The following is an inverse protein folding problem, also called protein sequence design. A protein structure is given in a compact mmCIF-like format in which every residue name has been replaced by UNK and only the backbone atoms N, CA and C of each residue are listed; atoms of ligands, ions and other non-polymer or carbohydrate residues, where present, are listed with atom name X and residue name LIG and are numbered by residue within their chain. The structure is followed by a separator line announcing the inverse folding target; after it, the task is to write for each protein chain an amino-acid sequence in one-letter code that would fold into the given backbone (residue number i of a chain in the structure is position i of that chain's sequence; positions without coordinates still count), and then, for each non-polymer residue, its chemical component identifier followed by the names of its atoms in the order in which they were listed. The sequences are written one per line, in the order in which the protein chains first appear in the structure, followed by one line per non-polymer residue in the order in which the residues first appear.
data_IF_125698916680
#
_entry.id   IF_125698916680
#
_cell.length_a   1.000
_cell.length_b   1.000
_cell.length_c   1.000
_cell.angle_alpha   90.00
_cell.angle_beta   90.00
_cell.angle_gamma   90.00
#
_symmetry.space_group_name_H-M   'P 1'
#
loop_
_entity.id
_entity.type
_entity.pdbx_description
1 polymer ?
#
# COMPACT_ATOMS: atom_id res chain seq x y z
N UNK A 1 -1.63 -29.48 10.35
CA UNK A 1 -1.49 -29.03 9.38
C UNK A 1 -2.80 -28.51 8.83
N UNK A 2 -2.90 -27.00 8.89
CA UNK A 2 -4.22 -26.10 8.86
C UNK A 2 -4.64 -25.52 7.55
N UNK A 3 -5.03 -26.26 6.60
CA UNK A 3 -5.87 -25.97 5.38
C UNK A 3 -6.41 -25.10 5.97
N UNK A 4 -6.47 -23.67 6.26
CA UNK A 4 -7.31 -22.79 5.81
C UNK A 4 -7.22 -21.89 5.33
N UNK A 5 -8.24 -21.82 3.87
CA UNK A 5 -8.78 -20.84 3.45
C UNK A 5 -7.77 -19.79 2.93
N UNK A 6 -6.74 -20.43 1.63
CA UNK A 6 -6.82 -20.13 0.04
C UNK A 6 -8.22 -19.92 0.05
N UNK A 7 -9.05 -19.07 0.40
CA UNK A 7 -10.82 -18.47 -0.46
C UNK A 7 -9.87 -17.66 -1.20
N UNK A 8 -10.20 -18.64 -2.83
CA UNK A 8 -9.90 -17.59 -3.89
C UNK A 8 -11.12 -16.83 -3.50
N UNK A 9 -10.46 -15.44 -3.65
CA UNK A 9 -11.60 -14.63 -3.72
C UNK A 9 -12.12 -14.36 -5.25
N UNK A 10 -13.05 -15.40 -5.84
CA UNK A 10 -13.73 -15.49 -6.62
C UNK A 10 -15.26 -14.90 -7.20
N UNK A 11 -15.34 -14.34 -5.90
CA UNK A 11 -16.46 -13.10 -5.94
C UNK A 11 -15.88 -11.87 -5.57
N UNK A 12 -16.69 -10.93 -6.81
CA UNK A 12 -16.41 -9.49 -6.69
C UNK A 12 -16.44 -8.70 -5.44
N UNK A 13 -17.98 -8.71 -5.20
CA UNK A 13 -18.52 -8.76 -4.01
C UNK A 13 -17.70 -8.78 -2.93
N UNK A 14 -16.64 -9.89 -2.38
CA UNK A 14 -15.64 -9.91 -1.48
C UNK A 14 -14.82 -9.16 -1.70
N UNK A 15 -14.00 -8.78 -2.97
CA UNK A 15 -13.32 -7.91 -3.48
C UNK A 15 -13.26 -6.84 -2.73
N UNK A 16 -14.60 -5.96 -2.87
CA UNK A 16 -15.33 -4.94 -2.96
C UNK A 16 -15.28 -4.57 -1.12
N UNK A 17 -15.65 -5.46 -0.37
CA UNK A 17 -15.69 -5.30 0.75
C UNK A 17 -14.16 -5.61 1.45
N UNK A 18 -13.11 -6.43 1.40
CA UNK A 18 -12.28 -6.22 1.14
C UNK A 18 -11.11 -4.43 0.92
N UNK A 19 -11.35 -4.03 -0.42
CA UNK A 19 -10.67 -3.18 -0.37
C UNK A 19 -11.62 -1.41 0.41
N UNK A 20 -12.71 -1.98 0.77
CA UNK A 20 -13.86 -0.86 1.23
C UNK A 20 -13.43 -0.83 3.18
N UNK A 21 -12.76 -2.29 3.13
CA UNK A 21 -12.49 -2.77 4.60
C UNK A 21 -11.32 -1.45 5.19
N UNK A 22 -10.20 -2.00 3.83
CA UNK A 22 -8.84 -0.11 3.75
C UNK A 22 -9.15 0.75 3.74
N UNK A 23 -10.00 0.73 2.78
CA UNK A 23 -10.36 2.18 2.61
C UNK A 23 -10.80 2.62 3.78
N UNK A 24 -11.95 2.30 4.23
CA UNK A 24 -12.50 2.80 5.70
C UNK A 24 -11.28 2.79 6.79
N UNK A 25 -10.45 1.82 7.27
CA UNK A 25 -9.17 1.65 8.02
C UNK A 25 -8.21 3.55 7.64
N UNK A 26 -7.70 2.95 6.39
CA UNK A 26 -6.94 4.47 6.57
C UNK A 26 -7.64 5.79 6.31
N UNK A 27 -8.64 6.01 6.13
CA UNK A 27 -9.60 6.87 5.84
C UNK A 27 -9.60 7.40 7.70
N UNK A 28 -9.47 6.40 8.40
CA UNK A 28 -9.66 6.57 10.14
C UNK A 28 -8.86 7.10 10.56
N UNK A 29 -7.40 6.74 9.85
CA UNK A 29 -6.07 6.70 10.51
C UNK A 29 -6.14 7.65 10.04
N UNK A 30 -5.83 8.82 8.48
CA UNK A 30 -6.06 10.11 8.25
C UNK A 30 -6.39 11.19 8.83
N UNK A 31 -8.20 10.93 9.83
CA UNK A 31 -8.74 11.71 10.21
C UNK A 31 -7.93 11.79 11.87
N UNK A 32 -8.15 10.63 12.54
CA UNK A 32 -7.12 10.55 13.57
C UNK A 32 -5.49 10.99 13.65
N UNK A 33 -4.59 11.04 13.21
CA UNK A 33 -3.57 11.70 12.82
C UNK A 33 -4.20 13.06 12.55
N UNK A 34 -5.04 13.76 11.91
CA UNK A 34 -5.26 15.35 11.20
C UNK A 34 -5.93 15.47 12.46
N UNK A 35 -6.38 15.34 13.38
CA UNK A 35 -6.77 15.85 15.05
C UNK A 35 -5.88 16.30 15.68
N UNK A 36 -4.52 14.88 15.96
CA UNK A 36 -3.35 15.24 16.62
C UNK A 36 -2.92 15.98 16.52
N UNK A 37 -2.27 16.35 14.81
CA UNK A 37 -1.86 17.31 14.03
C UNK A 37 -2.51 18.65 14.67
N UNK A 38 -3.90 19.10 14.35
CA UNK A 38 -4.00 20.31 15.00
C UNK A 38 -3.86 20.33 16.37
N UNK A 39 -4.56 19.10 17.34
CA UNK A 39 -3.65 19.82 18.54
C UNK A 39 -2.44 20.19 19.10
N UNK A 40 -1.57 19.44 18.28
CA UNK A 40 -0.11 19.82 18.76
C UNK A 40 0.45 20.70 17.79
N UNK A 41 -0.25 21.39 17.15
CA UNK A 41 -0.18 22.46 16.35
C UNK A 41 -0.43 24.19 17.42
N UNK A 42 -1.71 23.71 17.85
CA UNK A 42 -2.23 24.71 19.05
C UNK A 42 -1.39 24.89 19.95
N UNK A 43 -0.74 23.58 20.53
CA UNK A 43 0.04 23.31 21.96
C UNK A 43 1.30 23.91 21.83
N UNK A 44 1.80 23.46 20.05
CA UNK A 44 3.14 24.50 20.02
C UNK A 44 2.95 26.73 19.78
N UNK A 45 1.73 26.46 19.68
CA UNK A 45 1.84 28.08 19.14
C UNK A 45 1.48 28.31 20.65
N UNK A 46 0.53 27.90 21.63
CA UNK A 46 0.92 28.53 22.88
C UNK A 46 2.37 28.13 23.67
N UNK A 47 3.09 27.00 23.49
CA UNK A 47 4.72 26.87 23.77
C UNK A 47 5.42 28.14 23.10
N UNK A 48 5.03 28.91 22.03
CA UNK A 48 5.61 29.91 21.23
C UNK A 48 5.40 30.93 22.58
N UNK A 49 4.00 31.38 22.44
CA UNK A 49 3.46 32.32 23.26
C UNK A 49 4.17 32.26 24.80
N UNK A 50 4.31 31.69 25.50
CA UNK A 50 4.59 31.40 26.79
C UNK A 50 5.93 31.11 26.90
N UNK A 51 6.75 31.53 25.45
CA UNK A 51 8.41 31.36 25.03
C UNK A 51 8.67 30.10 26.58
N UNK A 52 8.21 29.19 26.32
CA UNK A 52 8.67 27.44 26.32
C UNK A 52 9.23 26.88 26.00
N UNK A 53 11.07 26.98 25.20
CA UNK A 53 11.88 26.49 24.60
C UNK A 53 12.34 25.03 24.76
N UNK A 54 11.68 24.33 25.59
CA UNK A 54 11.92 22.66 25.62
C UNK A 54 10.62 22.09 25.28
N UNK A 55 9.54 22.81 25.22
CA UNK A 55 8.03 22.40 25.22
C UNK A 55 7.63 22.96 23.79
N UNK A 56 8.00 24.05 23.52
CA UNK A 56 8.26 24.24 21.83
C UNK A 56 9.28 22.86 21.20
N UNK A 57 10.63 22.77 21.21
CA UNK A 57 11.35 21.74 20.73
C UNK A 57 10.16 20.11 20.67
N UNK A 58 9.66 20.46 20.89
CA UNK A 58 9.22 18.74 21.73
C UNK A 58 7.78 19.06 21.03
N UNK A 59 7.19 20.07 20.92
CA UNK A 59 6.11 19.91 19.53
C UNK A 59 6.18 20.12 17.86
N UNK A 60 7.04 20.67 18.00
CA UNK A 60 8.29 20.74 16.25
C UNK A 60 8.16 19.60 15.91
N UNK A 61 9.01 18.87 16.94
CA UNK A 61 9.31 17.26 16.69
C UNK A 61 7.86 16.13 16.58
N UNK A 62 6.77 16.38 17.01
CA UNK A 62 6.14 15.62 17.31
C UNK A 62 4.80 16.36 16.07
N UNK A 63 5.00 17.57 15.63
CA UNK A 63 4.40 18.28 14.36
C UNK A 63 5.03 17.21 13.09
N UNK A 64 6.06 17.07 13.02
CA UNK A 64 6.92 16.72 11.98
C UNK A 64 6.67 15.32 11.75
N UNK A 65 6.55 14.49 13.28
CA UNK A 65 5.91 12.83 13.16
C UNK A 65 4.80 12.76 12.32
N UNK A 66 3.47 13.47 13.20
CA UNK A 66 2.72 13.46 12.93
C UNK A 66 2.14 13.55 11.07
N UNK A 67 3.29 14.64 10.70
CA UNK A 67 2.78 14.87 9.15
C UNK A 67 3.66 13.83 8.47
N UNK A 68 4.44 13.54 9.02
CA UNK A 68 5.00 11.99 8.28
C UNK A 68 4.53 10.67 8.08
N UNK A 69 3.16 11.07 9.29
CA UNK A 69 2.50 9.45 9.83
C UNK A 69 1.53 9.97 9.01
N UNK A 70 0.92 10.94 8.87
CA UNK A 70 -0.80 11.31 7.63
C UNK A 70 0.05 11.59 5.96
N UNK A 71 1.06 11.50 5.30
CA UNK A 71 1.79 11.42 4.39
C UNK A 71 1.55 10.09 4.21
N UNK A 72 2.27 9.68 4.94
CA UNK A 72 1.83 7.97 4.73
C UNK A 72 0.34 7.18 4.81
N UNK A 73 -0.26 7.78 5.40
CA UNK A 73 -1.74 7.12 5.42
C UNK A 73 -2.53 7.84 4.68
N UNK A 74 -2.60 8.77 3.90
CA UNK A 74 -2.84 9.05 2.92
C UNK A 74 -2.16 8.76 1.83
N UNK A 75 -0.94 7.91 1.32
CA UNK A 75 -1.09 7.50 0.45
C UNK A 75 -0.96 6.08 0.24
N UNK A 76 -1.41 5.38 1.09
CA UNK A 76 -2.28 4.07 1.21
C UNK A 76 -3.27 4.46 1.05
N UNK A 77 -4.55 5.69 1.61
CA UNK A 77 -5.88 5.59 0.85
C UNK A 77 -5.62 6.25 -0.33
N UNK A 78 -4.97 6.74 -0.75
CA UNK A 78 -5.19 6.83 -2.37
C UNK A 78 -5.23 5.74 -3.07
N UNK A 79 -3.70 4.44 -2.88
CA UNK A 79 -3.86 3.61 -3.25
C UNK A 79 -4.91 2.68 -3.45
N UNK A 80 -5.64 2.20 -2.28
CA UNK A 80 -6.65 1.20 -1.84
C UNK A 80 -7.47 2.03 -2.47
N UNK A 81 -8.00 3.08 -2.50
CA UNK A 81 -9.06 3.96 -3.27
C UNK A 81 -9.32 3.79 -4.68
N UNK A 82 -7.91 3.10 -5.39
CA UNK A 82 -7.39 3.11 -6.61
C UNK A 82 -8.31 1.88 -7.06
N UNK A 83 -8.60 0.87 -5.99
CA UNK A 83 -8.78 -0.36 -6.12
C UNK A 83 -7.68 -1.26 -6.12
N UNK A 84 -6.60 -1.14 -5.37
CA UNK A 84 -5.53 -2.03 -5.72
C UNK A 84 -5.37 -2.94 -4.41
N UNK A 85 -5.60 -4.13 -4.54
CA UNK A 85 -5.71 -5.00 -3.26
C UNK A 85 -4.41 -5.89 -3.37
N UNK A 86 -3.90 -5.50 -1.72
CA UNK A 86 -2.88 -6.35 -1.19
C UNK A 86 -2.86 -8.23 -1.03
N UNK A 87 -1.83 -8.56 -2.24
CA UNK A 87 -1.60 -10.08 -2.20
C UNK A 87 -1.28 -10.39 -0.19
N UNK A 88 -1.02 -11.58 -0.07
CA UNK A 88 -0.01 -12.54 0.98
C UNK A 88 1.13 -12.46 0.06
N UNK A 89 1.97 -11.78 1.04
CA UNK A 89 3.71 -11.88 0.63
C UNK A 89 3.94 -13.58 -0.07
N UNK A 90 4.32 -13.47 -0.98
CA UNK A 90 4.75 -14.94 -2.13
C UNK A 90 5.78 -14.73 -2.19
N UNK A 91 6.50 -15.94 -2.90
CA UNK A 91 7.73 -16.08 -3.02
C UNK A 91 7.89 -15.31 -4.30
N UNK A 92 8.65 -14.62 -4.85
CA UNK A 92 8.47 -13.52 -6.09
C UNK A 92 9.83 -13.92 -6.62
N UNK A 93 9.97 -14.16 -8.36
CA UNK A 93 11.05 -13.88 -8.61
C UNK A 93 11.16 -12.66 -9.66
N UNK A 94 12.51 -11.93 -10.34
CA UNK A 94 12.15 -10.63 -11.28
C UNK A 94 11.65 -11.18 -12.48
N UNK A 95 11.15 -10.34 -13.02
CA UNK A 95 10.63 -10.55 -15.05
C UNK A 95 11.64 -10.93 -15.85
N UNK A 96 12.71 -10.53 -15.12
CA UNK A 96 14.58 -10.71 -16.34
C UNK A 96 14.00 -12.44 -16.24
N UNK A 97 14.16 -13.16 -15.40
CA UNK A 97 14.16 -14.68 -14.74
C UNK A 97 13.14 -15.08 -15.66
N UNK A 98 11.89 -14.83 -16.03
CA UNK A 98 10.68 -15.28 -16.80
C UNK A 98 10.93 -15.23 -18.16
N UNK A 99 12.16 -14.33 -18.76
CA UNK A 99 12.07 -14.29 -20.10
C UNK A 99 11.29 -14.03 -21.38
N UNK A 100 11.49 -14.79 -22.38
CA UNK A 100 10.00 -14.53 -23.01
C UNK A 100 9.14 -15.19 -22.95
N UNK A 101 8.92 -15.93 -22.21
CA UNK A 101 7.56 -16.81 -21.59
C UNK A 101 6.50 -15.91 -21.37
N UNK A 102 6.50 -14.78 -21.46
CA UNK A 102 5.49 -13.98 -20.78
C UNK A 102 4.44 -13.74 -21.99
N UNK A 103 2.93 -14.01 -21.92
CA UNK A 103 1.62 -14.03 -22.82
C UNK A 103 1.98 -12.82 -23.00
N UNK A 104 1.21 -12.57 -24.50
CA UNK A 104 0.59 -11.36 -24.95
C UNK A 104 -0.45 -10.28 -24.26
N UNK A 105 -1.30 -11.47 -23.21
CA UNK A 105 -2.49 -10.67 -22.48
C UNK A 105 -1.65 -9.94 -21.30
N UNK A 106 -0.56 -11.29 -20.66
CA UNK A 106 0.11 -10.52 -19.55
C UNK A 106 0.83 -9.34 -19.92
N UNK A 107 1.62 -9.33 -21.14
CA UNK A 107 2.47 -8.18 -21.67
C UNK A 107 1.27 -6.93 -21.51
N UNK A 108 0.39 -6.97 -22.19
CA UNK A 108 -0.47 -5.98 -22.30
C UNK A 108 -1.20 -5.25 -20.80
N UNK A 109 -1.05 -6.17 -20.00
CA UNK A 109 -1.93 -6.04 -18.74
C UNK A 109 -0.59 -5.25 -17.73
N UNK A 110 0.72 -5.72 -17.67
CA UNK A 110 2.12 -5.37 -17.46
C UNK A 110 2.30 -3.87 -17.86
N UNK A 111 2.05 -3.36 -19.50
CA UNK A 111 2.31 -1.99 -19.99
C UNK A 111 1.17 -1.42 -19.26
N UNK A 112 -0.34 -1.43 -19.12
CA UNK A 112 -1.47 -0.83 -18.83
C UNK A 112 -1.26 -0.28 -17.37
N UNK A 113 -0.82 -1.42 -16.57
CA UNK A 113 -0.13 -1.33 -14.99
C UNK A 113 0.94 -0.13 -15.04
N UNK A 114 2.31 -0.31 -16.10
CA UNK A 114 3.34 0.56 -16.34
C UNK A 114 2.95 1.98 -16.81
N UNK A 115 1.80 1.92 -17.11
CA UNK A 115 1.51 3.26 -17.66
C UNK A 115 0.74 4.35 -16.66
N UNK A 116 -0.06 3.37 -15.74
CA UNK A 116 -0.62 3.95 -14.05
C UNK A 116 0.44 4.83 -13.43
N UNK A 117 1.96 4.52 -13.82
CA UNK A 117 2.97 5.01 -12.77
C UNK A 117 2.84 4.79 -10.71
N UNK A 118 1.77 3.89 -11.24
CA UNK A 118 1.61 3.56 -9.96
C UNK A 118 2.27 2.24 -8.33
N UNK A 119 3.32 1.68 -9.78
CA UNK A 119 3.80 0.47 -9.04
C UNK A 119 5.57 1.08 -9.13
N UNK A 120 6.51 0.86 -8.22
CA UNK A 120 7.92 0.55 -8.40
C UNK A 120 8.18 -0.50 -8.56
N UNK A 121 7.92 -1.81 -8.79
CA UNK A 121 8.90 -2.65 -9.54
C UNK A 121 7.42 -3.90 -9.63
N UNK A 122 8.24 -4.98 -10.68
CA UNK A 122 6.96 -5.71 -11.33
C UNK A 122 7.69 -7.38 -11.35
N UNK A 123 7.35 -8.12 -10.69
CA UNK A 123 7.96 -9.41 -10.11
C UNK A 123 6.89 -10.64 -10.51
N UNK A 124 7.20 -11.63 -10.67
CA UNK A 124 6.64 -12.75 -10.65
C UNK A 124 6.56 -13.70 -9.56
N UNK A 125 5.14 -14.57 -9.02
CA UNK A 125 4.72 -15.18 -8.26
C UNK A 125 4.73 -16.30 -9.09
N UNK A 126 6.22 -17.53 -8.88
CA UNK A 126 6.07 -18.91 -9.43
C UNK A 126 5.17 -19.90 -8.32
N UNK A 127 3.81 -20.19 -9.19
CA UNK A 127 3.46 -21.39 -8.10
C UNK A 127 3.63 -22.12 -8.32
N UNK A 128 3.61 -22.74 -6.53
CA UNK A 128 4.46 -24.01 -7.04
C UNK A 128 3.36 -25.15 -7.73
N UNK A 129 4.39 -26.35 -8.38
CA UNK A 129 3.51 -27.34 -9.36
C UNK A 129 2.09 -27.46 -9.76
N UNK A 130 2.22 -27.19 -11.05
CA UNK A 130 0.33 -27.29 -11.79
C UNK A 130 -0.20 -25.91 -11.36
N UNK A 131 0.42 -25.00 -11.56
CA UNK A 131 0.08 -23.67 -11.15
C UNK A 131 0.10 -22.32 -12.32
N UNK A 132 -0.69 -21.48 -12.81
CA UNK A 132 -0.32 -20.47 -13.92
C UNK A 132 0.50 -19.50 -12.71
N UNK A 133 1.67 -18.76 -13.23
CA UNK A 133 2.26 -18.35 -12.80
C UNK A 133 1.29 -16.86 -12.47
N UNK A 134 1.75 -15.63 -11.67
CA UNK A 134 1.16 -14.49 -11.72
C UNK A 134 2.12 -13.10 -11.52
N UNK A 135 1.63 -12.32 -12.12
CA UNK A 135 2.73 -11.21 -12.78
C UNK A 135 1.44 -10.13 -11.62
N UNK A 136 2.71 -9.58 -10.70
CA UNK A 136 2.30 -8.64 -9.62
C UNK A 136 3.33 -7.08 -9.45
N UNK A 137 2.40 -6.38 -9.05
CA UNK A 137 2.99 -5.06 -9.12
C UNK A 137 3.58 -4.98 -7.53
N UNK A 138 4.27 -4.35 -7.71
CA UNK A 138 5.07 -3.81 -5.97
C UNK A 138 4.65 -2.12 -6.25
N UNK A 139 4.05 -1.87 -4.95
CA UNK A 139 4.84 -0.35 -4.12
C UNK A 139 5.32 -0.62 -3.12
N UNK A 140 6.09 0.30 -2.88
CA UNK A 140 6.87 0.32 -2.02
C UNK A 140 6.16 2.26 -1.04
N UNK A 141 5.84 2.04 -0.18
CA UNK A 141 5.54 3.17 0.68
C UNK A 141 6.52 4.01 1.51
N UNK A 142 6.34 5.26 1.90
CA UNK A 142 6.87 6.02 2.40
C UNK A 142 8.06 5.48 3.78
N UNK A 143 6.96 4.63 4.39
CA UNK A 143 7.75 3.80 5.99
C UNK A 143 8.60 2.46 5.22
N UNK A 144 8.75 2.07 3.88
CA UNK A 144 9.39 0.88 3.77
C UNK A 144 8.71 0.21 3.45
N UNK A 145 7.15 0.11 3.76
CA UNK A 145 6.14 -1.25 3.68
C UNK A 145 6.64 -1.55 2.15
N UNK A 146 6.81 -2.63 1.95
CA UNK A 146 6.25 -3.58 0.21
C UNK A 146 5.01 -4.33 0.14
N UNK A 147 4.43 -3.81 -1.00
CA UNK A 147 2.85 -4.26 -0.97
C UNK A 147 2.71 -4.85 -2.28
N UNK A 148 2.22 -5.97 -2.84
CA UNK A 148 2.60 -6.95 -3.93
C UNK A 148 1.45 -6.97 -4.04
N UNK A 149 0.72 -6.45 -5.64
CA UNK A 149 -0.40 -6.11 -6.11
C UNK A 149 -0.63 -7.48 -7.30
N UNK A 150 -2.11 -8.31 -7.52
CA UNK A 150 -2.27 -8.48 -8.44
C UNK A 150 -2.63 -8.21 -9.98
N UNK A 151 -1.61 -8.32 -10.76
CA UNK A 151 -1.72 -7.39 -12.19
C UNK A 151 -2.74 -8.73 -13.27
N UNK A 152 -2.28 -9.77 -13.45
CA UNK A 152 -2.70 -10.79 -14.42
C UNK A 152 -1.82 -12.05 -13.99
N UNK A 153 -3.23 -13.11 -14.42
CA UNK A 153 -2.31 -14.95 -14.87
C UNK A 153 -1.56 -14.48 -16.12
N UNK A 154 -0.53 -15.49 -15.63
CA UNK A 154 0.31 -15.59 -16.68
C UNK A 154 -0.55 -17.19 -17.68
N UNK A 155 -1.11 -16.71 -18.43
CA UNK A 155 -1.67 -17.46 -18.94
C UNK A 155 -1.76 -17.41 -20.88
#
# INVERSE_FOLDING_TARGET
MNTHALTVIDNPQHLALFQQGYVQQYQQEVDEITAKLEEAREALELAQEMSLPSQKTRWEREVVALETQLDKAKSHLVFYSQGFLPLPRMSTVPLQYAGTRIPAVALRRLKDAKDLEVFDDFQVVEAQVNRDPILVGIKRFPDGEEVHCFIAWWR
#
